data_IF_056148920985
#
_entry.id   IF_056148920985
#
_cell.length_a   1.000
_cell.length_b   1.000
_cell.length_c   1.000
_cell.angle_alpha   90.00
_cell.angle_beta   90.00
_cell.angle_gamma   90.00
#
_symmetry.space_group_name_H-M   'P 1'
#
loop_
_entity.id
_entity.type
_entity.pdbx_description
1 polymer ?
#
# COMPACT_ATOMS: atom_id res chain seq x y z
N UNK A 1 -13.06 22.61 -33.17
CA UNK A 1 -11.97 22.68 -34.34
C UNK A 1 -12.84 22.87 -35.77
N UNK A 2 -12.10 22.86 -36.67
CA UNK A 2 -13.01 22.53 -38.43
C UNK A 2 -12.60 21.05 -38.33
N UNK A 3 -13.84 20.09 -38.81
CA UNK A 3 -13.74 19.12 -39.27
C UNK A 3 -12.47 18.51 -40.27
N UNK A 4 -11.58 17.18 -40.25
CA UNK A 4 -10.59 17.15 -40.92
C UNK A 4 -11.31 16.43 -42.61
N UNK A 5 -10.38 17.19 -43.24
CA UNK A 5 -10.92 16.90 -44.57
C UNK A 5 -10.61 15.59 -45.42
N UNK A 6 -10.89 14.27 -45.50
CA UNK A 6 -10.41 13.45 -45.93
C UNK A 6 -10.11 13.50 -47.41
N UNK A 7 -8.74 13.42 -47.64
CA UNK A 7 -8.58 13.50 -48.96
C UNK A 7 -7.24 12.70 -49.33
N UNK A 8 -7.55 11.30 -50.59
CA UNK A 8 -6.55 10.84 -50.49
C UNK A 8 -6.97 9.88 -51.40
N UNK A 9 -6.15 9.05 -52.58
CA UNK A 9 -6.85 8.06 -53.41
C UNK A 9 -6.99 6.92 -51.88
N UNK A 10 -8.13 5.91 -52.76
CA UNK A 10 -7.99 4.78 -51.96
C UNK A 10 -7.20 3.87 -52.10
N UNK A 11 -6.45 2.77 -50.95
CA UNK A 11 -5.07 2.26 -50.43
C UNK A 11 -5.56 0.83 -51.07
N UNK A 12 -5.02 0.03 -51.87
CA UNK A 12 -5.94 -1.46 -52.08
C UNK A 12 -6.11 -1.90 -50.95
N UNK A 13 -7.16 -2.56 -50.56
CA UNK A 13 -7.93 -3.67 -49.58
C UNK A 13 -8.31 -2.94 -48.43
N UNK A 14 -8.30 -1.59 -48.52
CA UNK A 14 -9.04 -0.96 -47.80
C UNK A 14 -10.25 -0.11 -48.01
N UNK A 15 -11.24 0.04 -47.28
CA UNK A 15 -12.85 1.07 -47.29
C UNK A 15 -12.44 2.20 -46.78
N UNK A 16 -12.73 3.02 -47.55
CA UNK A 16 -12.62 4.58 -47.60
C UNK A 16 -13.09 4.98 -46.31
N UNK A 17 -12.84 5.79 -45.36
CA UNK A 17 -13.04 6.42 -44.17
C UNK A 17 -14.62 7.23 -44.27
N UNK A 18 -15.28 6.73 -43.90
CA UNK A 18 -17.00 7.76 -44.16
C UNK A 18 -16.69 8.06 -42.87
N UNK A 19 -16.47 8.40 -41.74
CA UNK A 19 -16.26 9.28 -40.78
C UNK A 19 -16.48 10.46 -40.62
N UNK A 20 -17.71 11.76 -40.53
CA UNK A 20 -18.00 12.93 -40.74
C UNK A 20 -17.50 13.66 -39.39
N UNK A 21 -17.09 14.78 -39.49
CA UNK A 21 -16.93 15.73 -38.28
C UNK A 21 -15.42 15.42 -37.65
N UNK A 22 -15.28 15.99 -36.13
CA UNK A 22 -13.67 15.60 -35.33
C UNK A 22 -14.19 14.32 -34.79
N UNK A 23 -13.24 13.38 -35.67
CA UNK A 23 -12.53 11.98 -35.94
C UNK A 23 -11.75 11.84 -34.27
N UNK A 24 -11.02 12.59 -34.13
CA UNK A 24 -10.46 12.26 -32.70
C UNK A 24 -11.08 12.26 -31.34
N UNK A 25 -12.01 13.40 -31.85
CA UNK A 25 -13.24 13.39 -30.56
C UNK A 25 -13.91 12.42 -30.35
N UNK A 26 -14.27 11.90 -31.79
CA UNK A 26 -15.42 10.90 -31.55
C UNK A 26 -14.33 9.31 -31.26
N UNK A 27 -13.52 9.53 -31.45
CA UNK A 27 -12.59 7.67 -31.10
C UNK A 27 -12.45 8.15 -29.50
N UNK A 28 -12.00 9.22 -28.82
CA UNK A 28 -12.11 9.75 -27.79
C UNK A 28 -12.85 8.94 -26.58
N UNK A 29 -14.65 9.82 -27.40
CA UNK A 29 -15.40 9.60 -26.50
C UNK A 29 -15.87 8.05 -27.16
N UNK A 30 -15.61 6.99 -27.64
CA UNK A 30 -15.75 5.83 -28.36
C UNK A 30 -14.93 5.14 -26.69
N UNK A 31 -13.80 5.76 -26.92
CA UNK A 31 -12.62 4.71 -25.66
C UNK A 31 -13.32 4.99 -24.66
N UNK A 32 -13.74 6.25 -23.89
CA UNK A 32 -14.65 6.44 -22.58
C UNK A 32 -15.64 5.72 -22.33
N UNK A 33 -16.36 6.01 -24.02
CA UNK A 33 -17.87 4.98 -23.45
C UNK A 33 -17.40 3.14 -23.26
N UNK A 34 -16.54 2.62 -23.82
CA UNK A 34 -15.85 1.49 -24.04
C UNK A 34 -15.37 0.98 -22.50
N UNK A 35 -14.21 2.09 -21.64
CA UNK A 35 -13.78 2.14 -20.71
C UNK A 35 -15.10 1.77 -19.52
N UNK A 36 -15.93 2.83 -19.83
CA UNK A 36 -16.46 2.87 -18.60
C UNK A 36 -17.44 2.14 -18.46
N UNK A 37 -18.20 1.35 -19.85
CA UNK A 37 -18.81 -0.40 -19.87
C UNK A 37 -18.23 -1.20 -19.46
N UNK A 38 -17.11 -1.67 -20.02
CA UNK A 38 -15.89 -2.26 -18.57
C UNK A 38 -15.78 -2.14 -17.49
N UNK A 39 -15.81 -1.12 -16.96
CA UNK A 39 -15.92 -0.59 -15.72
C UNK A 39 -16.88 -1.29 -15.09
N UNK A 40 -17.81 -1.17 -15.24
CA UNK A 40 -19.51 -1.45 -15.13
C UNK A 40 -19.36 -3.00 -15.27
N UNK A 41 -19.66 -3.62 -16.19
CA UNK A 41 -18.95 -5.06 -16.09
C UNK A 41 -17.87 -5.51 -15.48
N UNK A 42 -17.01 -5.22 -14.95
CA UNK A 42 -16.27 -5.52 -14.42
C UNK A 42 -16.60 -6.19 -12.55
N UNK A 43 -17.90 -5.21 -12.32
CA UNK A 43 -18.68 -5.79 -11.14
C UNK A 43 -18.84 -7.42 -11.24
N UNK A 44 -19.72 -7.00 -12.31
CA UNK A 44 -20.27 -8.42 -12.36
C UNK A 44 -19.37 -9.26 -12.30
N UNK A 45 -18.39 -9.42 -13.15
CA UNK A 45 -17.40 -9.99 -13.32
C UNK A 45 -16.49 -10.41 -12.36
N UNK A 46 -16.31 -9.36 -10.95
CA UNK A 46 -15.40 -9.92 -9.94
C UNK A 46 -16.21 -10.92 -9.14
N UNK A 47 -17.55 -11.34 -9.40
CA UNK A 47 -18.09 -12.13 -8.63
C UNK A 47 -17.55 -13.82 -9.13
N UNK A 48 -16.83 -13.95 -10.29
CA UNK A 48 -16.93 -15.33 -10.53
C UNK A 48 -15.98 -15.70 -10.29
N UNK A 49 -14.90 -14.72 -9.61
CA UNK A 49 -13.62 -14.77 -8.91
C UNK A 49 -13.69 -15.44 -7.54
N UNK A 50 -14.83 -15.53 -7.23
CA UNK A 50 -15.68 -15.74 -5.91
C UNK A 50 -16.40 -16.66 -5.52
N UNK A 51 -15.70 -17.79 -4.91
CA UNK A 51 -16.88 -19.46 -5.05
C UNK A 51 -17.16 -19.09 -3.43
N UNK A 52 -17.23 -18.47 -2.77
CA UNK A 52 -17.54 -18.31 -1.44
C UNK A 52 -18.35 -19.38 -0.79
N UNK A 53 -18.06 -20.25 0.06
CA UNK A 53 -18.94 -21.27 1.01
C UNK A 53 -19.29 -20.90 1.81
N UNK A 54 -20.71 -20.45 2.07
CA UNK A 54 -21.57 -19.67 3.69
C UNK A 54 -22.08 -20.83 4.28
N UNK A 55 -21.79 -22.08 4.07
CA UNK A 55 -22.27 -22.97 4.92
C UNK A 55 -21.97 -23.11 6.42
N UNK A 56 -20.69 -22.70 6.48
CA UNK A 56 -20.10 -22.80 7.93
C UNK A 56 -18.75 -21.60 7.63
N UNK A 57 -18.41 -21.17 8.91
CA UNK A 57 -16.92 -20.30 9.05
C UNK A 57 -15.98 -21.36 8.25
N UNK A 58 -15.25 -22.49 8.54
CA UNK A 58 -14.63 -23.29 8.26
C UNK A 58 -14.45 -23.16 6.63
N UNK A 59 -15.99 -23.44 6.08
CA UNK A 59 -15.65 -23.80 4.64
C UNK A 59 -16.03 -22.81 4.19
N UNK A 60 -16.09 -21.28 4.75
CA UNK A 60 -15.72 -20.22 4.18
C UNK A 60 -14.27 -19.69 4.00
N UNK A 61 -13.71 -20.15 5.34
CA UNK A 61 -12.15 -19.75 4.86
C UNK A 61 -11.42 -20.64 3.91
N UNK A 62 -11.71 -22.02 3.73
CA UNK A 62 -11.20 -22.99 3.12
C UNK A 62 -11.43 -22.33 1.41
N UNK A 63 -13.02 -22.04 1.02
CA UNK A 63 -13.50 -21.53 -0.01
C UNK A 63 -12.61 -19.93 -0.37
N UNK A 64 -11.94 -19.16 0.20
CA UNK A 64 -10.95 -18.03 0.20
C UNK A 64 -9.38 -18.50 -0.45
N UNK A 65 -9.19 -19.55 0.08
CA UNK A 65 -7.53 -19.95 0.31
C UNK A 65 -7.18 -19.69 -1.49
N UNK A 66 -8.05 -20.22 -2.60
CA UNK A 66 -7.22 -20.33 -4.01
C UNK A 66 -7.00 -18.62 -4.16
N UNK A 67 -8.15 -17.90 -3.80
CA UNK A 67 -7.87 -16.22 -3.70
C UNK A 67 -6.65 -15.40 -2.96
N UNK A 68 -6.58 -16.00 -1.55
CA UNK A 68 -5.37 -15.67 -0.94
C UNK A 68 -3.83 -15.87 -1.42
N UNK A 69 -3.88 -17.64 -1.79
CA UNK A 69 -2.40 -17.98 -2.89
C UNK A 69 -2.47 -16.98 -4.16
N UNK A 70 -3.40 -16.95 -5.20
CA UNK A 70 -3.29 -16.10 -5.82
C UNK A 70 -2.67 -14.66 -5.31
N UNK A 71 -3.03 -13.80 -4.47
CA UNK A 71 -2.71 -12.71 -3.80
C UNK A 71 -1.56 -12.65 -3.17
N UNK A 72 -0.81 -13.71 -2.67
CA UNK A 72 0.16 -13.73 -1.85
C UNK A 72 1.22 -13.72 -3.26
N UNK A 73 0.43 -14.48 -4.18
CA UNK A 73 1.54 -14.60 -5.72
C UNK A 73 1.87 -13.31 -6.06
N UNK A 74 0.79 -12.18 -6.41
CA UNK A 74 0.88 -11.51 -7.20
C UNK A 74 1.66 -10.01 -5.76
N UNK A 75 1.76 -10.32 -4.87
CA UNK A 75 2.28 -9.68 -3.74
C UNK A 75 3.55 -10.19 -3.41
N UNK A 76 4.16 -11.32 -4.42
CA UNK A 76 5.54 -11.92 -4.01
C UNK A 76 5.48 -12.73 -2.16
N UNK A 77 4.77 -12.00 -1.81
CA UNK A 77 5.18 -12.89 0.09
C UNK A 77 4.73 -14.34 0.05
N UNK A 78 5.28 -15.05 -0.51
CA UNK A 78 5.92 -16.85 -0.80
C UNK A 78 6.57 -17.13 -0.06
N UNK A 79 7.46 -16.74 0.68
CA UNK A 79 8.48 -16.95 1.23
C UNK A 79 8.38 -17.14 2.74
N UNK A 80 8.48 -18.45 3.35
CA UNK A 80 8.22 -18.39 4.70
C UNK A 80 9.12 -17.11 5.65
N UNK A 81 8.00 -16.58 6.52
CA UNK A 81 8.48 -16.12 7.50
C UNK A 81 9.73 -16.51 8.24
N UNK A 82 10.44 -15.62 8.55
CA UNK A 82 11.86 -15.50 9.79
C UNK A 82 10.89 -16.03 11.12
N UNK A 83 11.18 -16.55 11.76
CA UNK A 83 10.48 -17.00 12.93
C UNK A 83 11.40 -15.72 13.98
N UNK A 84 10.32 -15.12 14.96
CA UNK A 84 10.93 -15.00 15.91
C UNK A 84 10.21 -14.19 17.15
N UNK A 85 10.99 -14.40 18.28
CA UNK A 85 9.70 -14.76 19.84
C UNK A 85 9.20 -13.39 19.98
N UNK A 86 9.72 -12.12 19.73
CA UNK A 86 9.83 -10.73 20.06
C UNK A 86 10.00 -9.64 19.12
N UNK A 87 9.58 -8.87 19.43
CA UNK A 87 10.11 -7.43 18.61
C UNK A 87 11.76 -6.61 19.61
N UNK A 88 12.53 -6.57 18.92
CA UNK A 88 13.82 -6.30 19.46
C UNK A 88 13.67 -4.72 19.78
N UNK A 89 13.96 -4.45 21.34
CA UNK A 89 14.10 -3.10 21.74
C UNK A 89 15.73 -2.27 21.24
N UNK A 90 15.23 -1.12 20.43
CA UNK A 90 16.42 -0.55 19.97
C UNK A 90 16.95 0.62 20.43
N UNK A 91 18.33 0.18 21.37
CA UNK A 91 18.59 0.94 22.04
C UNK A 91 20.71 1.09 21.81
N UNK A 92 20.88 2.07 22.35
CA UNK A 92 22.55 2.05 22.22
C UNK A 92 23.11 2.73 23.73
N UNK A 93 24.38 2.98 23.82
CA UNK A 93 24.99 3.46 24.84
C UNK A 93 25.02 4.78 24.58
N UNK A 94 24.27 5.67 23.92
CA UNK A 94 23.94 6.79 24.33
C UNK A 94 22.07 7.16 23.92
N UNK A 95 21.58 6.26 23.29
CA UNK A 95 20.33 6.36 23.29
C UNK A 95 18.91 4.92 23.69
N UNK A 96 17.74 5.56 24.76
CA UNK A 96 17.18 4.68 25.54
C UNK A 96 16.42 4.35 24.10
N UNK A 97 15.80 2.85 24.67
CA UNK A 97 15.03 2.13 23.77
C UNK A 97 13.85 2.72 24.22
N UNK A 98 13.83 3.55 24.98
CA UNK A 98 11.97 4.38 25.61
C UNK A 98 12.68 5.71 24.69
N UNK A 99 11.79 6.09 24.06
CA UNK A 99 11.67 7.19 22.86
C UNK A 99 10.78 8.36 23.07
N UNK A 100 9.93 7.63 23.93
CA UNK A 100 8.82 9.26 24.32
C UNK A 100 7.29 8.36 25.41
N UNK A 101 6.65 8.98 26.26
CA UNK A 101 5.76 8.68 26.84
C UNK A 101 4.69 9.60 26.81
N UNK A 102 3.14 9.08 27.23
CA UNK A 102 2.55 9.77 27.14
C UNK A 102 1.47 9.90 28.33
N UNK A 103 0.08 10.13 28.29
CA UNK A 103 -0.22 10.04 29.38
C UNK A 103 -1.09 8.19 29.32
N UNK A 104 -0.21 7.27 30.60
CA UNK A 104 -0.64 5.93 30.61
C UNK A 104 0.17 5.52 29.72
N UNK A 105 0.84 5.33 28.99
CA UNK A 105 1.79 4.30 28.38
C UNK A 105 3.11 5.17 27.73
N UNK A 106 3.82 4.11 27.02
CA UNK A 106 5.33 4.28 26.86
C UNK A 106 5.45 3.55 25.72
N UNK A 107 6.71 4.76 24.51
CA UNK A 107 6.76 4.73 23.14
C UNK A 107 8.06 4.03 23.40
N UNK A 108 8.41 2.99 22.35
CA UNK A 108 9.40 2.03 22.47
C UNK A 108 9.68 1.86 21.00
N UNK A 109 11.31 2.10 20.31
CA UNK A 109 12.03 1.95 19.30
C UNK A 109 11.89 0.58 19.15
N UNK A 110 11.84 -0.08 18.52
CA UNK A 110 11.72 -1.51 17.57
C UNK A 110 11.93 -2.07 16.13
N UNK A 111 12.57 -3.17 16.34
CA UNK A 111 12.96 -3.93 15.36
C UNK A 111 12.38 -5.54 14.72
N UNK A 112 12.19 -5.64 13.64
CA UNK A 112 12.14 -7.19 13.64
C UNK A 112 12.59 -7.81 12.63
N UNK A 113 12.85 -9.05 12.51
CA UNK A 113 13.21 -9.91 11.21
C UNK A 113 12.43 -10.00 9.82
N UNK A 114 12.11 -9.42 8.85
CA UNK A 114 11.68 -9.50 7.52
C UNK A 114 11.51 -11.04 6.66
N UNK A 115 12.79 -10.61 5.99
CA UNK A 115 13.57 -11.38 4.90
C UNK A 115 15.18 -11.37 4.68
N UNK A 116 15.89 -12.70 4.83
CA UNK A 116 17.20 -12.58 5.11
C UNK A 116 17.71 -11.22 5.70
N UNK A 117 18.57 -10.47 5.39
CA UNK A 117 19.10 -9.60 6.26
C UNK A 117 18.30 -8.17 6.34
N UNK A 118 16.69 -8.33 6.10
CA UNK A 118 16.33 -7.26 5.90
C UNK A 118 15.45 -7.06 7.32
N UNK A 119 15.52 -5.88 8.06
CA UNK A 119 14.66 -5.66 8.93
C UNK A 119 13.17 -4.86 8.97
N UNK A 120 12.80 -4.47 9.69
CA UNK A 120 11.14 -3.77 10.11
C UNK A 120 11.54 -2.72 11.18
N UNK A 121 11.33 -2.05 11.21
CA UNK A 121 11.33 -0.42 11.67
C UNK A 121 10.31 0.15 12.41
N UNK A 122 10.12 0.51 13.30
CA UNK A 122 8.96 0.96 14.27
C UNK A 122 8.72 1.73 15.53
N UNK A 123 7.94 2.00 15.43
CA UNK A 123 7.76 2.25 17.09
C UNK A 123 6.73 1.22 17.37
N UNK A 124 6.52 1.15 18.85
CA UNK A 124 5.90 0.00 19.89
C UNK A 124 5.15 1.25 20.66
N UNK A 125 3.22 1.56 21.01
CA UNK A 125 3.20 2.37 21.92
C UNK A 125 2.92 1.25 23.06
N UNK A 126 2.89 1.28 24.23
CA UNK A 126 2.71 -0.08 25.18
C UNK A 126 1.41 0.78 26.03
N UNK A 127 0.25 -0.14 26.53
CA UNK A 127 -0.42 1.20 27.89
C UNK A 127 0.58 0.88 29.25
N UNK A 128 0.27 1.34 30.37
CA UNK A 128 0.62 0.99 31.41
C UNK A 128 0.20 -0.21 31.89
N UNK A 129 -1.52 -0.55 31.67
CA UNK A 129 -2.08 -1.24 32.08
C UNK A 129 -2.80 -2.66 30.84
N UNK A 130 -2.85 -3.67 31.59
CA UNK A 130 -3.17 -5.00 30.24
C UNK A 130 -3.70 -4.64 28.76
N UNK A 131 -2.98 -4.19 27.79
CA UNK A 131 -3.87 -4.42 26.64
C UNK A 131 -4.89 -4.69 26.18
N UNK A 132 -5.90 -3.81 26.05
CA UNK A 132 -7.18 -4.61 25.43
C UNK A 132 -6.99 -5.08 23.90
N UNK A 133 -6.15 -4.70 23.34
CA UNK A 133 -6.23 -5.20 22.09
C UNK A 133 -4.84 -4.53 21.21
N UNK A 134 -4.03 -6.37 20.47
CA UNK A 134 -3.16 -5.40 19.69
C UNK A 134 -3.32 -4.84 18.29
N UNK A 135 -2.66 -4.10 18.35
CA UNK A 135 -2.86 -3.26 16.75
C UNK A 135 -1.75 -2.79 15.99
N UNK A 136 -1.97 -3.54 14.61
CA UNK A 136 -0.83 -2.48 13.82
C UNK A 136 -0.93 -1.24 13.18
N UNK A 137 -0.64 -0.32 13.44
CA UNK A 137 -1.08 0.91 12.86
C UNK A 137 -0.61 1.82 11.50
N UNK A 138 -0.49 1.22 10.57
CA UNK A 138 -0.37 1.58 9.23
C UNK A 138 -0.28 2.75 8.77
N UNK A 139 0.98 3.77 8.83
CA UNK A 139 0.86 4.85 8.62
C UNK A 139 0.18 5.05 6.75
N UNK A 140 0.27 6.41 6.44
CA UNK A 140 0.46 6.78 4.69
C UNK A 140 2.28 6.53 4.69
N UNK A 141 2.66 6.97 3.49
CA UNK A 141 3.91 6.51 3.19
C UNK A 141 4.66 7.80 3.52
N UNK A 142 4.02 9.19 3.39
CA UNK A 142 4.60 10.60 3.87
C UNK A 142 5.08 10.53 5.44
N UNK A 143 4.02 10.08 5.95
CA UNK A 143 4.00 10.27 7.46
C UNK A 143 4.55 9.15 8.46
N UNK A 144 5.71 9.71 9.43
CA UNK A 144 6.00 8.90 10.35
C UNK A 144 5.73 8.37 11.62
N UNK A 145 6.58 7.61 12.36
CA UNK A 145 5.69 6.65 13.34
C UNK A 145 5.81 7.57 14.47
N UNK A 146 6.66 8.48 14.49
CA UNK A 146 6.75 9.64 15.40
C UNK A 146 5.71 10.74 15.74
N UNK A 147 5.37 11.07 14.31
CA UNK A 147 3.90 11.70 13.67
C UNK A 147 2.71 11.12 14.26
N UNK A 148 2.25 9.91 13.65
CA UNK A 148 1.05 9.18 14.12
C UNK A 148 1.10 9.15 16.20
N UNK A 149 2.34 9.34 16.48
CA UNK A 149 2.55 8.82 18.28
C UNK A 149 2.52 10.25 18.30
N UNK A 150 2.44 11.09 18.25
CA UNK A 150 2.37 13.06 18.95
C UNK A 150 3.58 13.29 19.16
N UNK A 151 4.52 12.04 19.14
CA UNK A 151 6.58 12.60 19.08
C UNK A 151 6.72 13.91 18.21
N UNK A 152 6.73 14.54 17.37
CA UNK A 152 6.84 15.22 16.39
C UNK A 152 5.59 15.89 15.94
N UNK A 153 5.89 16.98 15.06
CA UNK A 153 4.88 17.52 14.59
C UNK A 153 4.77 17.09 13.22
N UNK A 154 3.52 17.43 12.62
CA UNK A 154 3.26 16.67 11.12
C UNK A 154 1.79 16.61 11.25
N UNK A 155 0.91 16.37 11.78
CA UNK A 155 -0.35 15.43 12.36
C UNK A 155 -1.02 16.40 13.15
N UNK A 156 -2.37 16.65 13.14
CA UNK A 156 -3.11 17.55 14.23
C UNK A 156 -3.36 16.39 14.96
N UNK A 157 -4.04 16.34 16.43
CA UNK A 157 -4.08 15.46 17.83
C UNK A 157 -4.89 14.50 17.06
N UNK A 158 -6.06 14.90 16.17
CA UNK A 158 -7.13 13.90 15.83
C UNK A 158 -6.53 12.66 15.02
N UNK A 159 -5.61 12.99 13.82
CA UNK A 159 -4.95 12.56 12.99
C UNK A 159 -4.03 11.32 13.37
N UNK A 160 -3.53 11.13 14.61
CA UNK A 160 -2.29 10.65 15.22
C UNK A 160 -3.21 9.62 16.59
N UNK A 161 -3.61 8.69 15.27
CA UNK A 161 -4.60 7.07 15.67
C UNK A 161 -3.84 6.78 16.35
N UNK A 162 -2.74 6.07 16.26
CA UNK A 162 -1.55 5.62 17.14
C UNK A 162 -1.82 5.88 18.52
N UNK A 163 -1.72 7.31 18.60
CA UNK A 163 -1.86 8.05 19.90
C UNK A 163 -3.25 7.49 20.59
N UNK A 164 -4.14 8.27 20.31
CA UNK A 164 -5.27 7.93 20.41
C UNK A 164 -5.45 6.19 20.83
N UNK A 165 -5.51 5.01 20.11
CA UNK A 165 -5.66 3.89 20.11
C UNK A 165 -4.80 3.44 21.26
N UNK A 166 -3.04 3.96 21.80
CA UNK A 166 -3.04 3.57 22.51
C UNK A 166 -3.73 4.14 23.96
N UNK A 167 -3.64 5.37 23.95
CA UNK A 167 -4.65 6.22 25.22
C UNK A 167 -6.24 5.74 24.97
N UNK A 168 -6.74 4.60 24.86
CA UNK A 168 -7.95 3.73 24.59
C UNK A 168 -7.53 2.10 25.07
N UNK A 169 -6.07 1.83 25.40
CA UNK A 169 -5.71 0.60 26.12
C UNK A 169 -5.18 -0.42 25.24
N UNK A 170 -5.35 0.15 23.54
CA UNK A 170 -4.06 -0.92 22.98
C UNK A 170 -2.89 -0.73 22.86
N UNK A 171 -2.36 -1.91 22.71
CA UNK A 171 -0.97 -1.89 21.90
C UNK A 171 -0.59 -1.66 20.82
N UNK A 172 -0.16 -1.05 20.46
CA UNK A 172 0.07 -0.51 18.84
C UNK A 172 1.70 -0.51 18.42
N UNK A 173 1.45 -1.23 17.34
CA UNK A 173 3.00 -0.77 16.50
C UNK A 173 2.47 -0.04 15.40
N UNK A 174 3.67 0.95 15.18
CA UNK A 174 3.72 1.79 14.16
C UNK A 174 4.71 1.38 13.38
N UNK A 175 4.63 0.85 12.17
CA UNK A 175 5.75 0.53 11.25
C UNK A 175 6.29 1.70 10.68
N UNK A 176 7.97 1.60 10.20
CA UNK A 176 8.14 2.93 9.60
C UNK A 176 7.87 2.57 7.97
N UNK A 177 7.20 2.81 7.05
CA UNK A 177 7.03 3.09 5.55
C UNK A 177 8.23 3.64 4.74
N UNK A 178 8.80 2.88 4.05
CA UNK A 178 9.53 3.73 2.72
C UNK A 178 9.00 4.89 2.09
N UNK A 179 9.59 5.73 2.59
CA UNK A 179 8.63 7.04 1.86
C UNK A 179 9.02 7.19 0.56
N UNK A 180 8.03 8.47 0.01
CA UNK A 180 7.70 8.90 -1.59
C UNK A 180 8.94 10.59 -1.49
N UNK A 181 9.96 10.16 -0.71
CA UNK A 181 10.67 11.21 -1.22
C UNK A 181 11.36 11.50 -2.12
N UNK A 182 11.12 12.33 -3.00
CA UNK A 182 11.86 12.39 -4.45
C UNK A 182 13.80 12.98 -4.45
N UNK A 183 14.57 11.96 -4.61
CA UNK A 183 16.15 12.86 -4.55
C UNK A 183 16.85 12.22 -5.73
N UNK A 184 17.83 12.64 -6.13
CA UNK A 184 19.14 11.94 -7.12
C UNK A 184 19.60 10.91 -6.65
N UNK A 185 19.79 9.93 -7.44
CA UNK A 185 20.68 8.95 -7.07
C UNK A 185 21.50 8.22 -7.97
N UNK A 186 22.63 8.43 -7.47
CA UNK A 186 24.06 8.42 -8.20
C UNK A 186 24.59 8.53 -9.17
N UNK A 187 23.83 9.74 -9.38
CA UNK A 187 23.79 10.49 -10.78
C UNK A 187 23.15 10.30 -12.19
N UNK A 188 22.11 9.47 -11.67
CA UNK A 188 20.90 9.06 -12.54
C UNK A 188 19.78 10.12 -12.43
N UNK A 189 18.93 9.85 -12.78
CA UNK A 189 17.71 10.32 -13.07
C UNK A 189 16.78 10.55 -11.34
N UNK A 190 16.24 11.24 -11.13
CA UNK A 190 15.04 11.76 -9.74
C UNK A 190 13.99 10.58 -9.70
N UNK A 191 14.04 9.78 -8.80
CA UNK A 191 12.94 9.51 -8.25
C UNK A 191 12.61 8.83 -6.98
N UNK A 192 11.66 8.47 -6.55
CA UNK A 192 10.97 8.54 -4.97
C UNK A 192 11.76 7.17 -4.58
N UNK A 193 11.77 7.31 -2.86
CA UNK A 193 12.80 5.88 -2.08
C UNK A 193 12.09 4.88 -2.65
N UNK A 194 10.93 4.49 -2.41
CA UNK A 194 10.32 3.48 -2.68
C UNK A 194 10.35 3.14 -4.40
N UNK A 195 10.60 3.66 -5.47
CA UNK A 195 10.66 3.32 -6.96
C UNK A 195 12.51 3.25 -6.90
N UNK A 196 13.23 3.27 -6.45
CA UNK A 196 14.34 3.02 -6.46
C UNK A 196 14.51 1.37 -5.46
N UNK A 197 13.90 1.55 -4.27
CA UNK A 197 14.13 0.12 -4.11
C UNK A 197 13.38 -0.85 -4.68
N UNK A 198 11.87 -0.71 -5.75
CA UNK A 198 11.64 -1.66 -6.21
C UNK A 198 12.04 -1.99 -7.64
N UNK A 199 12.79 -0.75 -8.09
CA UNK A 199 13.99 -1.26 -9.49
C UNK A 199 14.78 -1.78 -9.06
N UNK A 200 15.98 -1.62 -8.13
CA UNK A 200 16.49 -2.81 -7.63
C UNK A 200 16.37 -4.04 -7.07
N UNK A 201 14.90 -4.16 -7.12
CA UNK A 201 14.57 -5.47 -6.85
C UNK A 201 13.96 -6.28 -8.57
N UNK A 202 14.08 -5.74 -9.29
CA UNK A 202 14.17 -6.47 -10.75
C UNK A 202 15.13 -6.45 -11.23
N UNK A 203 15.69 -7.99 -12.28
CA UNK A 203 16.82 -7.86 -12.53
C UNK A 203 16.29 -7.46 -14.19
N UNK A 204 16.95 -6.75 -14.42
CA UNK A 204 17.46 -6.65 -16.19
C UNK A 204 17.38 -7.08 -16.92
#
# INVERSE_FOLDING_TARGET
>A
MPAQEIAGPQIPGTKPLTLQGDIAAQMVDGIDRFLLSELEASIARRASFWKRDFSSAERYQSSLEPNRQRLAHILGVRDARIPFEGLELVSSTAQSHVVGQGQGYQVFAVRWPVVRNIHGEGLLLVPDQAPVADVIAVPDADQTPEMLSGLSAGLEPQEQFARLLVENGCRVLVPQLINREIKPRGGRGRMTNREYLYRSSFEL
#
